data_IF_126054570989
#
_entry.id   IF_126054570989
#
_cell.length_a   1.000
_cell.length_b   1.000
_cell.length_c   1.000
_cell.angle_alpha   90.00
_cell.angle_beta   90.00
_cell.angle_gamma   90.00
#
_symmetry.space_group_name_H-M   'P 1'
#
loop_
_entity.id
_entity.type
_entity.pdbx_description
1 polymer ?
#
# COMPACT_ATOMS: atom_id res chain seq x y z
N UNK A 1 -33.01 24.64 52.23
CA UNK A 1 -32.76 23.81 51.24
C UNK A 1 -31.51 23.79 50.01
N UNK A 2 -30.49 22.58 50.30
CA UNK A 2 -29.61 23.40 49.43
C UNK A 2 -29.67 22.60 48.04
N UNK A 3 -29.40 23.21 47.13
CA UNK A 3 -29.39 22.90 46.12
C UNK A 3 -27.93 22.50 45.43
N UNK A 4 -27.10 21.18 45.37
CA UNK A 4 -26.04 21.02 44.74
C UNK A 4 -25.65 20.86 43.60
N UNK A 5 -25.21 21.47 42.53
CA UNK A 5 -24.97 21.36 41.43
C UNK A 5 -24.16 20.53 41.05
N UNK A 6 -24.39 19.15 40.21
CA UNK A 6 -23.66 18.74 39.74
C UNK A 6 -23.05 19.01 38.38
N UNK A 7 -21.57 19.44 38.31
CA UNK A 7 -21.14 19.56 37.06
C UNK A 7 -20.51 18.25 36.54
N UNK A 8 -21.20 17.72 35.42
CA UNK A 8 -20.57 16.85 34.35
C UNK A 8 -19.66 17.17 33.65
N UNK A 9 -18.40 16.53 34.66
CA UNK A 9 -17.28 16.78 33.09
C UNK A 9 -17.19 15.82 32.45
N UNK A 10 -16.94 16.43 31.08
CA UNK A 10 -17.28 16.06 29.80
C UNK A 10 -15.36 15.44 29.35
N UNK A 11 -15.11 14.29 30.09
CA UNK A 11 -13.82 13.97 29.68
C UNK A 11 -13.86 13.75 27.52
N UNK A 12 -13.40 14.63 27.04
CA UNK A 12 -13.19 14.28 25.42
C UNK A 12 -12.34 13.81 25.32
N UNK A 13 -11.68 11.86 25.33
CA UNK A 13 -10.78 11.32 24.97
C UNK A 13 -10.47 11.80 23.39
N UNK A 14 -9.72 12.23 23.35
CA UNK A 14 -9.24 12.77 21.77
C UNK A 14 -8.59 11.59 21.39
N UNK A 15 -9.35 10.29 20.78
CA UNK A 15 -8.51 9.79 19.84
C UNK A 15 -7.11 9.73 18.77
N UNK A 16 -6.08 9.92 19.13
CA UNK A 16 -4.59 10.17 18.68
C UNK A 16 -4.80 9.27 17.34
N UNK A 17 -5.98 10.10 16.25
CA UNK A 17 -5.71 9.36 15.01
C UNK A 17 -4.73 9.30 14.39
N UNK A 18 -3.58 8.32 14.72
CA UNK A 18 -2.37 8.12 14.76
C UNK A 18 -1.67 8.32 13.49
N UNK A 19 -0.99 9.45 13.19
CA UNK A 19 -0.13 9.73 11.64
C UNK A 19 0.20 7.71 11.23
N UNK A 20 1.32 8.18 10.00
CA UNK A 20 2.00 7.34 10.03
C UNK A 20 3.10 6.46 10.91
N UNK A 21 2.30 5.36 11.19
CA UNK A 21 3.44 4.52 11.28
C UNK A 21 4.33 3.17 11.09
N UNK A 22 5.29 3.36 11.07
CA UNK A 22 6.51 2.40 10.61
C UNK A 22 7.06 1.53 11.94
N UNK A 23 6.89 0.29 11.41
CA UNK A 23 7.35 -0.20 12.81
C UNK A 23 8.00 -2.39 12.10
N UNK A 24 9.10 -2.60 13.01
CA UNK A 24 9.40 -4.02 12.75
C UNK A 24 8.34 -5.21 13.81
N UNK A 25 8.07 -5.98 13.09
CA UNK A 25 6.86 -6.52 13.81
C UNK A 25 7.23 -8.67 13.22
N UNK A 26 6.82 -9.45 13.78
CA UNK A 26 6.95 -10.62 13.57
C UNK A 26 5.82 -11.29 13.62
N UNK A 27 5.84 -12.41 12.76
CA UNK A 27 4.56 -13.22 12.95
C UNK A 27 5.05 -14.85 12.73
N UNK A 28 4.68 -16.07 13.61
CA UNK A 28 5.43 -17.28 12.95
C UNK A 28 6.50 -17.45 12.58
N UNK A 29 7.48 -17.00 13.41
CA UNK A 29 8.49 -16.54 13.06
C UNK A 29 8.99 -15.89 12.20
N UNK A 30 8.56 -15.38 11.25
CA UNK A 30 8.71 -14.55 10.09
C UNK A 30 8.91 -12.63 10.48
N UNK A 31 9.81 -12.43 10.56
CA UNK A 31 10.53 -10.31 10.50
C UNK A 31 9.72 -10.15 9.02
N UNK A 32 8.87 -8.77 9.37
CA UNK A 32 8.57 -7.73 8.85
C UNK A 32 8.69 -6.84 9.00
N UNK A 33 8.59 -5.54 8.36
CA UNK A 33 8.00 -3.82 8.25
C UNK A 33 6.78 -3.88 7.71
N UNK A 34 6.17 -2.91 8.90
CA UNK A 34 4.90 -2.56 8.75
C UNK A 34 4.62 -1.51 8.93
N UNK A 35 4.31 -0.17 8.04
CA UNK A 35 3.81 0.82 8.14
C UNK A 35 2.41 0.99 7.59
N UNK A 36 2.04 1.48 8.86
CA UNK A 36 -0.25 1.63 8.81
C UNK A 36 -0.03 3.73 8.43
N UNK A 37 -1.00 3.34 7.40
CA UNK A 37 -1.14 5.10 6.95
C UNK A 37 -2.91 5.12 7.29
N UNK A 38 -3.29 6.46 7.92
CA UNK A 38 -4.31 7.19 7.93
C UNK A 38 -4.89 7.76 6.78
N UNK A 39 -6.21 7.91 5.92
CA UNK A 39 -7.00 8.50 5.12
C UNK A 39 -6.91 9.89 6.05
N UNK A 40 -7.07 10.36 7.23
CA UNK A 40 -7.11 11.63 7.77
C UNK A 40 -5.90 12.64 7.97
N UNK A 41 -4.90 11.36 8.64
CA UNK A 41 -3.35 12.25 8.74
C UNK A 41 -2.35 11.94 7.67
N UNK A 42 -2.39 11.59 7.43
CA UNK A 42 -1.45 11.41 6.03
C UNK A 42 -2.25 11.66 4.58
N UNK A 43 -0.69 12.02 3.78
CA UNK A 43 -0.66 12.42 2.68
C UNK A 43 -0.21 11.54 1.47
N UNK A 44 -1.03 10.29 1.65
CA UNK A 44 -0.69 9.24 0.61
C UNK A 44 -1.06 9.47 -0.68
N UNK A 45 -0.09 9.12 -1.47
CA UNK A 45 -0.06 9.33 -2.70
C UNK A 45 0.80 8.22 -3.52
N UNK A 46 0.26 8.38 -5.05
CA UNK A 46 1.12 7.57 -6.12
C UNK A 46 2.36 8.26 -6.97
N UNK A 47 3.51 7.69 -7.01
CA UNK A 47 4.31 8.96 -8.53
C UNK A 47 5.05 7.31 -8.77
N UNK A 48 4.87 8.41 -10.50
CA UNK A 48 5.82 7.28 -11.67
C UNK A 48 6.63 8.32 -12.42
N UNK A 49 5.92 9.38 -12.92
CA UNK A 49 7.32 10.20 -13.62
C UNK A 49 7.53 11.71 -12.84
N UNK A 50 8.64 11.92 -13.13
CA UNK A 50 9.25 13.23 -12.92
C UNK A 50 8.70 13.99 -14.00
N UNK A 51 9.10 15.36 -13.66
CA UNK A 51 8.16 17.01 -14.28
C UNK A 51 8.46 16.60 -15.81
N UNK A 52 9.97 15.50 -16.14
CA UNK A 52 10.22 15.52 -17.41
C UNK A 52 9.88 14.40 -18.57
N UNK A 53 8.45 13.82 -17.52
CA UNK A 53 8.16 12.46 -17.86
C UNK A 53 8.79 10.69 -18.20
N UNK A 54 9.83 11.38 -17.13
CA UNK A 54 10.60 10.08 -17.25
C UNK A 54 10.26 9.73 -15.55
N UNK A 55 10.73 8.46 -15.57
CA UNK A 55 10.02 7.55 -14.35
C UNK A 55 11.22 7.40 -13.32
N UNK A 56 10.74 7.83 -12.25
CA UNK A 56 11.91 7.97 -11.07
C UNK A 56 12.59 6.96 -11.03
N UNK A 57 12.22 5.71 -10.65
CA UNK A 57 13.36 4.74 -10.38
C UNK A 57 13.47 4.26 -9.34
N UNK A 58 13.85 5.18 -8.34
CA UNK A 58 14.18 5.03 -6.77
C UNK A 58 13.45 6.07 -6.19
N UNK A 59 13.92 5.94 -5.17
CA UNK A 59 13.53 6.88 -3.92
C UNK A 59 14.20 8.36 -3.77
N UNK A 60 15.64 8.12 -4.27
CA UNK A 60 16.12 9.43 -3.57
C UNK A 60 15.55 10.60 -5.08
N UNK A 61 15.49 9.70 -6.22
CA UNK A 61 15.03 10.61 -7.33
C UNK A 61 13.49 11.66 -7.07
N UNK A 62 12.91 10.38 -6.17
CA UNK A 62 11.36 10.87 -6.08
C UNK A 62 11.34 12.45 -5.03
N UNK A 63 12.72 11.72 -3.89
CA UNK A 63 12.84 12.56 -2.82
C UNK A 63 13.66 13.87 -3.48
N UNK A 64 13.89 13.98 -3.79
CA UNK A 64 14.87 15.35 -4.88
C UNK A 64 13.72 15.89 -5.51
N UNK A 65 12.90 15.62 -6.11
CA UNK A 65 11.90 16.29 -6.97
C UNK A 65 10.89 16.87 -5.15
N UNK A 66 10.32 16.14 -4.11
CA UNK A 66 9.41 16.52 -3.27
C UNK A 66 10.62 17.75 -2.78
N UNK A 67 11.67 17.86 -2.30
CA UNK A 67 12.31 18.84 -1.60
C UNK A 67 12.39 19.72 -2.18
N UNK A 68 12.53 19.57 -3.75
CA UNK A 68 12.52 20.91 -4.29
C UNK A 68 11.09 21.65 -4.44
N UNK A 69 9.99 20.73 -4.18
CA UNK A 69 8.43 21.61 -3.97
C UNK A 69 8.27 21.65 -2.79
N UNK A 70 9.29 21.94 -1.71
CA UNK A 70 8.79 22.96 -0.06
C UNK A 70 8.15 21.27 0.13
N UNK A 71 8.18 19.75 -0.46
CA UNK A 71 7.85 18.75 0.82
C UNK A 71 8.93 17.56 1.04
N UNK A 72 8.80 16.84 2.07
CA UNK A 72 9.54 15.80 2.85
C UNK A 72 8.47 14.81 2.37
N UNK A 73 9.64 13.19 2.13
CA UNK A 73 9.57 12.30 2.00
C UNK A 73 9.53 11.33 3.01
N UNK A 74 7.95 10.71 3.59
CA UNK A 74 8.17 10.10 4.88
C UNK A 74 7.92 8.56 4.89
N UNK A 75 7.59 8.12 3.86
CA UNK A 75 7.62 6.89 3.46
C UNK A 75 7.43 6.60 2.40
N UNK A 76 8.19 5.29 1.77
CA UNK A 76 7.50 5.09 0.41
C UNK A 76 8.10 3.45 0.29
N UNK A 77 7.53 3.04 -1.26
CA UNK A 77 7.39 1.65 -1.29
C UNK A 77 6.87 1.49 -2.68
N UNK A 78 7.61 0.46 -3.99
CA UNK A 78 7.20 0.37 -4.61
C UNK A 78 5.71 -0.72 -4.93
N UNK A 79 5.05 -0.39 -5.63
CA UNK A 79 3.58 -0.27 -5.61
C UNK A 79 3.52 -1.55 -6.73
N UNK A 80 2.56 -1.41 -7.72
CA UNK A 80 1.87 -2.08 -8.55
C UNK A 80 2.78 -2.60 -9.68
N UNK A 81 2.80 -3.69 -10.21
CA UNK A 81 3.96 -4.43 -11.35
C UNK A 81 3.95 -3.29 -12.22
N UNK A 82 5.26 -3.72 -13.11
CA UNK A 82 5.51 -2.67 -14.25
C UNK A 82 6.69 -3.61 -14.81
N UNK A 83 6.47 -3.22 -16.02
CA UNK A 83 7.24 -3.17 -17.08
C UNK A 83 8.54 -2.98 -17.33
N UNK A 84 9.49 -3.08 -17.85
CA UNK A 84 11.41 -3.50 -17.80
C UNK A 84 11.54 -1.75 -18.03
N UNK A 85 10.94 -1.41 -18.88
CA UNK A 85 10.73 0.74 -19.04
C UNK A 85 10.10 1.07 -17.57
N UNK A 86 10.21 0.27 -16.65
CA UNK A 86 8.92 0.98 -15.40
C UNK A 86 7.44 1.68 -15.44
N UNK A 87 6.73 1.35 -16.42
CA UNK A 87 5.63 1.56 -16.94
C UNK A 87 4.96 0.46 -16.06
N UNK A 88 3.69 0.79 -15.41
CA UNK A 88 2.91 0.13 -14.61
C UNK A 88 2.18 -0.56 -15.95
N UNK A 89 1.97 -1.96 -14.92
CA UNK A 89 1.68 -3.17 -16.33
C UNK A 89 0.02 -2.84 -16.43
N UNK A 90 -0.96 -3.04 -15.39
CA UNK A 90 -2.08 -2.42 -15.35
C UNK A 90 -2.75 -0.83 -14.92
N UNK A 91 -4.05 -1.13 -14.06
CA UNK A 91 -3.85 0.34 -14.49
C UNK A 91 -3.75 1.08 -13.32
N UNK A 92 -3.49 2.70 -13.99
CA UNK A 92 -2.95 3.49 -13.14
C UNK A 92 -3.42 4.85 -13.42
N UNK A 93 -3.93 4.71 -12.03
CA UNK A 93 -4.34 6.56 -12.05
C UNK A 93 -3.55 7.28 -11.27
N UNK A 94 -3.02 8.70 -11.70
CA UNK A 94 -2.05 9.56 -10.71
C UNK A 94 -2.85 10.84 -10.67
N UNK A 95 -3.06 11.46 -9.95
CA UNK A 95 -3.91 13.33 -9.34
C UNK A 95 -4.84 13.07 -10.50
N UNK A 96 -5.75 11.74 -10.06
CA UNK A 96 -7.61 11.78 -11.17
C UNK A 96 -7.03 11.75 -12.57
N UNK A 97 -5.53 11.98 -12.94
CA UNK A 97 -5.78 11.18 -14.82
C UNK A 97 -4.99 9.60 -14.40
N UNK A 98 -5.84 8.99 -15.59
CA UNK A 98 -5.69 7.95 -15.72
C UNK A 98 -4.64 7.68 -17.00
N UNK A 99 -3.49 7.11 -16.39
CA UNK A 99 -2.48 6.53 -16.99
C UNK A 99 -2.73 5.32 -18.39
N UNK A 100 -2.86 4.35 -17.78
CA UNK A 100 -3.22 2.84 -17.87
C UNK A 100 -4.38 2.17 -17.75
N UNK A 101 -5.23 1.70 -18.91
CA UNK A 101 -6.10 0.71 -18.37
C UNK A 101 -6.39 -0.54 -17.36
N UNK A 102 -7.44 -0.83 -16.84
CA UNK A 102 -7.53 -1.90 -16.21
C UNK A 102 -7.24 -3.15 -17.01
N UNK A 103 -6.67 -3.82 -16.64
CA UNK A 103 -6.43 -5.22 -17.39
C UNK A 103 -7.09 -6.67 -16.48
N UNK A 104 -8.84 -6.96 -16.82
CA UNK A 104 -9.19 -7.73 -16.22
C UNK A 104 -8.94 -9.30 -16.95
N UNK A 105 -8.37 -9.64 -17.37
CA UNK A 105 -8.55 -11.08 -18.38
C UNK A 105 -6.84 -11.79 -17.40
N UNK A 106 -7.33 -12.69 -17.15
CA UNK A 106 -6.20 -13.96 -16.58
C UNK A 106 -4.90 -13.85 -17.76
N UNK A 107 -3.96 -13.97 -16.90
CA UNK A 107 -2.76 -13.80 -17.98
C UNK A 107 -1.43 -14.74 -17.07
N UNK A 108 -0.13 -14.57 -17.00
CA UNK A 108 0.77 -14.68 -16.96
C UNK A 108 1.39 -14.20 -15.90
N UNK A 109 2.13 -15.35 -14.57
CA UNK A 109 2.99 -14.56 -13.69
C UNK A 109 1.46 -14.23 -12.58
N UNK A 110 1.96 -13.73 -11.51
CA UNK A 110 1.83 -13.35 -10.37
C UNK A 110 0.16 -12.41 -10.96
N UNK A 111 0.67 -11.07 -11.70
CA UNK A 111 -0.41 -10.15 -12.68
C UNK A 111 -1.48 -10.55 -12.63
N UNK A 112 -1.36 -11.65 -13.53
CA UNK A 112 -2.52 -12.54 -14.58
C UNK A 112 -3.42 -13.60 -13.52
N UNK A 113 -2.87 -13.80 -12.27
CA UNK A 113 -3.33 -14.82 -10.93
C UNK A 113 -4.89 -13.89 -10.40
N UNK A 114 -5.93 -14.76 -11.07
CA UNK A 114 -7.52 -14.43 -10.10
C UNK A 114 -7.68 -15.07 -9.41
N UNK A 115 -7.95 -13.81 -8.32
CA UNK A 115 -8.54 -12.77 -8.56
C UNK A 115 -7.09 -11.86 -8.22
N UNK A 116 -7.16 -10.50 -8.69
CA UNK A 116 -5.93 -9.66 -9.08
C UNK A 116 -6.81 -7.97 -8.44
N UNK A 117 -6.07 -7.07 -8.19
CA UNK A 117 -6.99 -6.28 -7.88
C UNK A 117 -6.24 -4.66 -7.72
N UNK A 118 -7.02 -4.04 -7.37
CA UNK A 118 -6.35 -2.59 -7.49
C UNK A 118 -6.66 -1.32 -6.11
N UNK A 119 -5.51 -1.42 -5.97
CA UNK A 119 -5.32 0.12 -4.72
C UNK A 119 -6.01 0.88 -5.16
N UNK A 120 -6.77 1.26 -4.30
CA UNK A 120 -7.49 2.69 -4.88
C UNK A 120 -7.31 3.81 -3.65
N UNK A 121 -6.57 4.89 -3.87
CA UNK A 121 -7.06 6.31 -3.00
C UNK A 121 -7.49 7.50 -3.35
N UNK A 122 -8.78 7.42 -2.53
CA UNK A 122 -9.89 8.34 -2.81
C UNK A 122 -9.92 9.38 -1.98
N UNK A 123 -10.85 10.35 -1.87
CA UNK A 123 -10.99 11.54 -0.67
C UNK A 123 -11.78 10.93 0.50
N UNK A 124 -11.78 10.26 0.47
CA UNK A 124 -12.93 9.33 1.84
C UNK A 124 -12.46 7.83 1.94
N UNK A 125 -11.93 7.35 0.97
CA UNK A 125 -11.30 5.97 1.38
C UNK A 125 -10.00 5.67 0.88
N UNK A 126 -9.65 4.79 1.72
CA UNK A 126 -8.44 3.76 0.98
C UNK A 126 -8.80 2.09 0.98
N UNK A 127 -9.07 1.90 -0.24
CA UNK A 127 -9.45 0.70 -0.46
C UNK A 127 -8.94 -0.08 -1.40
N UNK A 128 -8.80 -1.58 -1.23
CA UNK A 128 -8.62 -2.21 -2.25
C UNK A 128 -9.78 -3.53 -3.29
N UNK A 129 -10.08 -2.92 -4.38
CA UNK A 129 -10.81 -3.59 -5.07
C UNK A 129 -10.64 -5.04 -5.77
N UNK A 130 -11.41 -6.10 -5.83
CA UNK A 130 -11.42 -6.91 -6.73
C UNK A 130 -11.14 -6.37 -8.11
N UNK A 131 -10.56 -6.61 -9.01
CA UNK A 131 -10.79 -6.47 -10.76
C UNK A 131 -12.14 -5.24 -11.29
N UNK A 132 -12.83 -7.26 -11.14
CA UNK A 132 -14.36 -6.99 -12.24
C UNK A 132 -14.85 -5.87 -11.19
N UNK A 133 -15.10 -6.30 -9.64
CA UNK A 133 -15.72 -5.03 -9.08
C UNK A 133 -15.31 -3.80 -9.03
N UNK A 134 -13.97 -3.48 -9.53
CA UNK A 134 -13.98 -2.23 -9.62
C UNK A 134 -14.06 -1.61 -11.31
N UNK A 135 -14.47 -2.22 -11.87
CA UNK A 135 -15.06 -2.01 -13.17
C UNK A 135 -16.32 -1.83 -12.90
N UNK A 136 -17.25 -3.01 -11.98
CA UNK A 136 -18.77 -2.45 -12.12
C UNK A 136 -19.22 -1.55 -11.29
N UNK A 137 -18.31 -0.93 -10.26
CA UNK A 137 -18.42 -0.20 -9.43
C UNK A 137 -17.96 1.19 -9.71
N UNK A 138 -17.04 1.10 -10.38
CA UNK A 138 -15.92 2.66 -10.84
C UNK A 138 -15.56 3.95 -9.71
N UNK A 139 -15.06 3.28 -8.85
CA UNK A 139 -14.85 3.95 -7.45
C UNK A 139 -14.23 5.66 -7.95
N UNK A 140 -14.60 6.30 -7.34
CA UNK A 140 -13.23 8.06 -7.37
C UNK A 140 -12.39 7.64 -7.05
N UNK A 141 -11.15 7.45 -7.56
CA UNK A 141 -10.13 7.43 -6.76
C UNK A 141 -9.13 8.38 -7.39
N UNK A 142 -8.48 9.13 -6.46
CA UNK A 142 -6.99 10.19 -7.19
C UNK A 142 -5.94 9.55 -7.54
N UNK A 143 -5.73 8.43 -6.19
CA UNK A 143 -4.60 7.45 -7.14
C UNK A 143 -5.27 6.40 -7.40
N UNK A 144 -4.64 5.45 -8.49
CA UNK A 144 -5.02 3.76 -8.22
C UNK A 144 -3.77 2.94 -8.92
N UNK A 145 -3.35 1.62 -8.47
CA UNK A 145 -2.43 1.23 -8.98
C UNK A 145 -3.22 -0.42 -9.15
N UNK A 146 -3.45 -0.80 -10.09
CA UNK A 146 -3.58 -2.34 -10.64
C UNK A 146 -2.07 -3.38 -10.08
N UNK A 147 -2.47 -4.42 -9.34
CA UNK A 147 -1.55 -5.17 -9.33
C UNK A 147 -1.93 -7.21 -8.79
N UNK A 148 -1.16 -7.88 -8.66
CA UNK A 148 -1.75 -9.35 -8.40
C UNK A 148 -0.62 -10.52 -8.01
N UNK A 149 -1.27 -11.18 -7.78
CA UNK A 149 -2.62 -11.84 -7.08
C UNK A 149 -2.82 -10.72 -6.08
N UNK A 150 -4.13 -11.27 -5.70
CA UNK A 150 -5.08 -11.15 -4.08
C UNK A 150 -4.55 -11.79 -3.20
N UNK A 151 -4.05 -11.18 -2.03
CA UNK A 151 -3.16 -11.91 -0.69
C UNK A 151 -4.84 -12.30 -0.29
N UNK A 152 -5.47 -11.41 0.16
CA UNK A 152 -6.65 -11.46 1.24
C UNK A 152 -7.94 -11.25 -0.01
N UNK A 153 -9.12 -11.98 0.12
CA UNK A 153 -10.20 -11.44 -0.54
C UNK A 153 -11.03 -11.60 0.30
N UNK A 154 -12.21 -11.11 0.90
CA UNK A 154 -13.14 -11.25 1.69
C UNK A 154 -13.06 -11.94 2.73
N UNK A 155 -11.77 -11.53 3.26
CA UNK A 155 -11.30 -12.06 4.90
C UNK A 155 -10.76 -13.65 4.47
N UNK A 156 -10.86 -13.92 2.80
CA UNK A 156 -10.19 -15.54 2.18
C UNK A 156 -9.04 -15.15 1.87
N UNK A 157 -7.89 -15.99 2.40
CA UNK A 157 -6.43 -16.30 1.18
C UNK A 157 -6.85 -16.65 -0.13
N UNK A 158 -6.28 -16.14 -1.11
CA UNK A 158 -5.98 -16.28 -2.50
C UNK A 158 -5.65 -18.43 -3.09
N UNK A 159 -7.31 -18.26 -3.23
CA UNK A 159 -6.90 -20.03 -3.93
C UNK A 159 -6.09 -20.82 -4.34
N UNK A 160 -5.58 -20.21 -4.78
CA UNK A 160 -4.00 -20.76 -5.40
C UNK A 160 -2.95 -20.95 -4.61
N UNK A 161 -2.69 -20.14 -3.33
CA UNK A 161 -1.68 -20.35 -2.50
C UNK A 161 -1.42 -21.53 -2.02
N UNK A 162 -0.27 -22.45 -2.39
CA UNK A 162 0.58 -23.26 -1.81
C UNK A 162 1.17 -23.35 -0.22
N UNK A 163 0.62 -23.82 0.39
CA UNK A 163 0.95 -23.45 1.78
C UNK A 163 2.49 -24.03 1.98
N UNK A 164 3.16 -25.49 0.95
CA UNK A 164 4.46 -25.35 0.71
C UNK A 164 5.01 -24.67 -0.40
N UNK A 165 4.94 -24.07 -1.22
CA UNK A 165 5.41 -23.40 -2.37
C UNK A 165 7.20 -23.23 -2.24
N UNK A 166 7.51 -23.68 -2.99
CA UNK A 166 9.20 -23.47 -3.15
C UNK A 166 8.74 -22.16 -3.53
N UNK A 167 8.50 -21.63 -4.71
CA UNK A 167 8.47 -19.89 -4.73
C UNK A 167 8.40 -18.74 -3.78
N UNK A 168 10.13 -18.34 -3.18
CA UNK A 168 10.02 -17.80 -2.00
C UNK A 168 11.22 -16.27 -2.72
N UNK A 169 10.56 -15.47 -2.08
CA UNK A 169 11.01 -14.20 -2.44
C UNK A 169 11.01 -13.43 -1.47
N UNK A 170 11.28 -12.25 -1.08
CA UNK A 170 11.36 -11.06 -0.32
C UNK A 170 9.99 -10.66 -1.18
N UNK A 171 8.71 -10.02 -0.11
CA UNK A 171 7.66 -9.87 -0.97
C UNK A 171 6.88 -8.68 0.19
N UNK A 172 6.17 -7.51 -1.06
CA UNK A 172 5.58 -6.25 -0.20
C UNK A 172 4.35 -6.53 -0.30
N UNK A 173 3.47 -5.54 0.28
CA UNK A 173 1.87 -5.54 -0.43
C UNK A 173 1.05 -4.35 0.63
N UNK A 174 0.24 -4.03 0.30
CA UNK A 174 -0.82 -3.36 0.91
C UNK A 174 -2.15 -4.55 1.54
N UNK A 175 -2.50 -4.02 2.72
CA UNK A 175 -3.92 -4.00 3.60
C UNK A 175 -4.98 -2.83 3.56
N UNK A 176 -6.01 -3.32 3.62
CA UNK A 176 -6.61 -1.78 3.91
C UNK A 176 -7.76 -2.17 4.80
N UNK A 177 -8.03 -1.48 5.72
CA UNK A 177 -8.81 -2.04 7.01
C UNK A 177 -10.60 -1.93 6.53
N UNK A 178 -11.09 -2.62 7.72
CA UNK A 178 -12.85 -2.78 7.08
C UNK A 178 -13.39 -1.57 6.71
N UNK A 179 -13.80 -0.25 7.63
CA UNK A 179 -13.78 0.82 7.95
C UNK A 179 -13.27 1.30 6.62
N UNK A 180 -12.31 1.30 5.75
CA UNK A 180 -11.60 1.93 4.68
C UNK A 180 -10.78 3.00 5.03
N UNK A 181 -10.38 3.30 6.34
CA UNK A 181 -9.52 4.86 6.93
C UNK A 181 -8.23 4.34 6.99
N UNK A 182 -7.79 3.32 6.57
CA UNK A 182 -6.61 2.56 6.68
C UNK A 182 -5.70 1.99 5.74
N UNK A 183 -4.58 2.01 5.28
CA UNK A 183 -3.68 0.95 4.67
C UNK A 183 -2.56 0.38 5.47
N UNK A 184 -2.13 -0.65 5.11
CA UNK A 184 -1.24 -1.33 6.04
C UNK A 184 0.05 -1.60 5.20
N UNK A 185 1.39 -0.83 4.92
CA UNK A 185 2.04 -1.44 3.61
C UNK A 185 2.88 -2.39 5.16
N UNK A 186 2.97 -3.40 3.74
CA UNK A 186 3.79 -4.59 4.39
C UNK A 186 4.94 -5.12 3.73
N UNK A 187 6.45 -5.18 3.99
CA UNK A 187 6.72 -5.29 3.49
C UNK A 187 8.20 -6.94 4.28
N UNK A 188 8.08 -8.34 3.85
CA UNK A 188 8.73 -8.97 4.58
C UNK A 188 10.66 -8.80 4.20
N UNK A 189 10.98 -9.08 5.82
CA UNK A 189 12.66 -8.72 5.81
C UNK A 189 13.42 -9.98 4.94
N UNK A 190 12.88 -11.43 5.12
CA UNK A 190 13.15 -12.35 4.31
C UNK A 190 12.43 -13.49 2.97
N UNK A 191 12.96 -13.97 2.35
CA UNK A 191 12.02 -14.57 1.91
C UNK A 191 11.49 -15.85 2.06
N UNK A 192 9.86 -15.70 1.15
CA UNK A 192 9.08 -16.55 1.95
C UNK A 192 8.09 -16.66 0.69
N UNK A 193 7.10 -18.05 0.97
CA UNK A 193 5.71 -18.18 -0.10
C UNK A 193 5.01 -17.08 0.19
N UNK A 194 3.70 -16.99 -0.94
CA UNK A 194 2.25 -16.20 -0.92
C UNK A 194 1.92 -16.68 -0.02
N UNK A 195 1.78 -17.90 0.79
CA UNK A 195 0.85 -18.34 1.62
C UNK A 195 1.15 -17.93 2.52
N UNK A 196 2.49 -17.99 3.12
CA UNK A 196 3.24 -17.43 4.29
C UNK A 196 2.87 -15.54 4.56
N UNK A 197 2.83 -15.11 3.44
CA UNK A 197 2.65 -13.89 3.01
C UNK A 197 1.37 -13.24 3.46
N UNK A 198 0.77 -13.57 2.75
CA UNK A 198 -0.74 -13.53 2.66
C UNK A 198 -1.58 -13.88 4.42
N UNK A 199 -0.93 -14.46 5.27
CA UNK A 199 -1.31 -14.59 6.31
C UNK A 199 -1.07 -13.77 7.54
N UNK A 200 -0.17 -12.96 6.91
CA UNK A 200 0.51 -11.32 7.68
C UNK A 200 -1.06 -10.74 7.59
N UNK A 201 -1.29 -10.81 6.31
CA UNK A 201 -2.59 -9.31 6.29
C UNK A 201 -3.58 -10.66 6.64
N UNK A 202 -4.10 -11.19 6.67
CA UNK A 202 -5.33 -12.57 6.90
C UNK A 202 -5.24 -12.53 8.20
N UNK A 203 -4.03 -13.17 8.76
CA UNK A 203 -4.66 -13.97 10.32
C UNK A 203 -3.92 -13.08 11.40
N UNK A 204 -2.65 -12.04 11.11
CA UNK A 204 -2.10 -11.28 11.96
C UNK A 204 -2.45 -9.94 11.92
N UNK A 205 -2.92 -9.21 10.76
CA UNK A 205 -3.62 -7.89 10.66
C UNK A 205 -4.82 -8.36 10.54
N UNK A 206 -6.01 -9.16 10.17
CA UNK A 206 -7.01 -9.21 9.91
C UNK A 206 -7.68 -7.93 9.10
N UNK A 207 -7.30 -7.82 8.43
CA UNK A 207 -7.66 -7.06 7.31
C UNK A 207 -8.25 -7.85 5.88
N UNK A 208 -9.66 -7.05 5.99
CA UNK A 208 -10.03 -8.30 5.03
C UNK A 208 -10.24 -8.12 3.79
N UNK A 209 -9.33 -6.93 2.95
CA UNK A 209 -8.61 -7.10 1.57
C UNK A 209 -7.20 -6.76 1.67
N UNK A 210 -6.27 -7.42 1.05
CA UNK A 210 -4.67 -7.25 0.34
C UNK A 210 -4.05 -7.95 -1.13
N UNK A 211 -3.65 -6.80 -1.14
CA UNK A 211 -3.29 -6.81 -2.32
C UNK A 211 -1.48 -7.08 -2.99
N UNK A 212 -1.38 -7.78 -3.41
CA UNK A 212 0.34 -8.09 -3.61
C UNK A 212 0.90 -7.30 -4.52
N UNK A 213 2.10 -6.64 -3.85
CA UNK A 213 2.87 -5.67 -5.41
C UNK A 213 4.02 -5.78 -5.77
N UNK A 214 4.52 -5.94 -6.26
CA UNK A 214 5.83 -6.34 -7.12
C UNK A 214 6.44 -6.97 -6.53
N UNK A 215 7.06 -8.08 -7.19
CA UNK A 215 7.96 -9.43 -6.68
C UNK A 215 9.54 -9.47 -6.60
N UNK A 216 9.86 -9.15 -8.08
CA UNK A 216 11.40 -8.88 -8.26
C UNK A 216 12.03 -8.01 -7.46
N UNK A 217 11.38 -7.20 -7.18
CA UNK A 217 11.57 -5.66 -6.06
C UNK A 217 11.11 -5.43 -5.21
N UNK A 218 11.07 -5.61 -4.05
CA UNK A 218 10.47 -4.96 -2.74
C UNK A 218 11.80 -4.02 -1.90
N UNK A 219 11.09 -2.92 -1.99
CA UNK A 219 11.93 -1.64 -1.27
C UNK A 219 11.39 -1.27 -0.48
N UNK A 220 11.75 -0.70 0.68
CA UNK A 220 10.84 0.42 1.73
C UNK A 220 11.92 1.54 1.93
N UNK A 221 11.32 3.08 2.12
CA UNK A 221 12.29 3.59 3.03
C UNK A 221 10.79 3.99 3.79
N UNK A 222 11.69 4.43 5.05
CA UNK A 222 10.76 5.38 6.14
C UNK A 222 11.97 5.90 6.92
N UNK A 223 11.45 6.99 6.93
CA UNK A 223 11.82 8.09 8.02
C UNK A 223 12.07 7.60 9.26
N UNK A 224 10.77 7.55 9.68
CA UNK A 224 10.86 6.84 10.95
C UNK A 224 11.65 5.87 11.73
N UNK A 225 11.57 4.66 10.90
CA UNK A 225 12.75 4.13 10.98
C UNK A 225 14.39 4.01 10.33
N UNK A 226 14.89 5.13 10.12
CA UNK A 226 15.85 5.18 9.51
C UNK A 226 16.40 3.97 8.14
N UNK A 227 15.48 4.62 7.56
CA UNK A 227 15.54 3.08 6.53
C UNK A 227 15.32 3.49 4.96
N UNK A 228 16.25 3.32 4.19
CA UNK A 228 16.21 3.26 2.68
C UNK A 228 16.94 2.15 1.96
N UNK A 229 16.09 1.39 1.48
CA UNK A 229 16.49 -0.15 0.86
C UNK A 229 17.04 0.45 -0.54
N UNK A 230 17.97 -0.05 -0.95
CA UNK A 230 18.87 0.47 -2.42
C UNK A 230 18.90 -0.77 -3.35
N UNK A 231 18.97 -0.73 -4.70
CA UNK A 231 18.98 -2.01 -5.56
C UNK A 231 18.24 -1.78 -6.72
N UNK A 232 17.61 -2.47 -7.36
CA UNK A 232 17.33 -2.33 -8.50
C UNK A 232 15.84 -1.45 -8.66
N UNK A 233 15.82 -0.37 -10.23
CA UNK A 233 15.13 0.33 -10.57
C UNK A 233 13.77 0.03 -10.76
N UNK A 234 12.48 0.67 -9.76
CA UNK A 234 11.52 0.47 -9.77
C UNK A 234 10.64 0.99 -10.37
N UNK A 235 9.74 0.49 -10.61
CA UNK A 235 8.20 1.56 -11.39
C UNK A 235 7.15 2.67 -10.35
N UNK A 236 6.38 2.29 -10.76
CA UNK A 236 5.21 2.87 -9.80
C UNK A 236 5.90 2.95 -7.96
N UNK A 237 5.33 4.37 -7.06
CA UNK A 237 6.08 4.45 -5.61
C UNK A 237 4.63 4.62 -5.32
N UNK A 238 4.47 4.32 -4.47
CA UNK A 238 3.18 4.99 -2.99
C UNK A 238 4.23 5.59 -2.09
N UNK A 239 4.01 6.75 -1.42
CA UNK A 239 4.26 7.94 -0.33
C UNK A 239 3.63 8.28 0.50
N UNK A 240 3.83 8.58 1.56
CA UNK A 240 3.50 9.33 2.77
C UNK A 240 4.09 10.72 2.51
N UNK A 241 3.45 11.67 2.28
CA UNK A 241 4.47 12.96 2.06
C UNK A 241 3.98 14.12 3.37
N UNK A 242 4.67 14.87 3.03
CA UNK A 242 4.26 16.46 4.50
C UNK A 242 4.93 17.26 3.47
N UNK A 243 4.03 18.52 3.90
CA UNK A 243 4.43 19.78 3.37
C UNK A 243 5.29 20.52 4.48
N UNK A 244 6.92 20.78 4.26
CA UNK A 244 7.47 21.74 5.01
C UNK A 244 7.25 22.98 5.14
N UNK A 245 6.58 23.62 6.41
CA UNK A 245 6.24 24.50 6.13
C UNK A 245 6.97 25.72 6.54
#
# INVERSE_FOLDING_TARGET
MRFSAIYLFCVLLSSNASALDCRKDIFENINFTICKTSLFEDDLRLYLNNRNGVPFGNFNALQKELNDKGKELLFAMNAGMYHSDLSPVGHYIERLSKKKNVIARPGPGNFGMLPNGIFCIGSDMLNIYETLEYLQNTPKCTYATQSGPMLVWNSKLHPRFLEDSQSKFIRNGVGTSADKQFAYFVKAENSLNLHTFARIFKDKLKVPNALYFDGKVSKLYSKELDRHDFGWPIGPIVAVVRSRN
#
